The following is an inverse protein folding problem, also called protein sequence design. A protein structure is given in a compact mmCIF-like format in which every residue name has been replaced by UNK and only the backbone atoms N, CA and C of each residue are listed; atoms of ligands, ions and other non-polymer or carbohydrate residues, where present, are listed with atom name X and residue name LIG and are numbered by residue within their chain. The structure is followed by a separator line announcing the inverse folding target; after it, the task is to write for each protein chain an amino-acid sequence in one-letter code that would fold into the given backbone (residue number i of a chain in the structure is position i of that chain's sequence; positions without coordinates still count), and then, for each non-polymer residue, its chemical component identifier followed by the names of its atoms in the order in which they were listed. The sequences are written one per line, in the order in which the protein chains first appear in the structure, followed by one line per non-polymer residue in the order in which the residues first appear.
data_IF_508196253720
#
_entry.id   IF_508196253720
#
_cell.length_a   1.000
_cell.length_b   1.000
_cell.length_c   1.000
_cell.angle_alpha   90.00
_cell.angle_beta   90.00
_cell.angle_gamma   90.00
#
_symmetry.space_group_name_H-M   'P 1'
#
loop_
_entity.id
_entity.type
_entity.pdbx_description
1 polymer ?
#
# COMPACT_ATOMS: atom_id res chain seq x y z
N UNK A 1 37.21 -36.05 -6.90
CA UNK A 1 35.93 -35.36 -7.22
C UNK A 1 35.43 -34.53 -5.79
N UNK A 2 35.66 -34.95 -4.70
CA UNK A 2 35.77 -34.44 -3.62
C UNK A 2 36.53 -32.68 -3.78
N UNK A 3 37.49 -32.37 -4.17
CA UNK A 3 38.22 -31.05 -4.34
C UNK A 3 37.35 -30.26 -5.47
N UNK A 4 36.61 -31.04 -6.81
CA UNK A 4 35.90 -30.00 -7.47
C UNK A 4 34.58 -30.02 -7.03
N UNK A 5 34.39 -30.44 -6.13
CA UNK A 5 33.02 -30.28 -5.38
C UNK A 5 33.22 -28.68 -4.94
N UNK A 6 33.97 -29.18 -3.55
CA UNK A 6 34.73 -27.84 -3.11
C UNK A 6 34.87 -26.54 -3.73
N UNK A 7 35.32 -26.50 -4.93
CA UNK A 7 35.72 -25.51 -5.36
C UNK A 7 34.41 -24.67 -6.40
N UNK A 8 33.81 -25.71 -6.64
CA UNK A 8 31.96 -25.52 -7.12
C UNK A 8 31.46 -24.44 -6.34
N UNK A 9 31.74 -25.00 -4.83
CA UNK A 9 30.42 -24.75 -3.45
C UNK A 9 31.38 -23.17 -2.74
N UNK A 10 32.51 -23.14 -2.61
CA UNK A 10 32.70 -22.32 -2.10
C UNK A 10 33.37 -21.02 -3.21
N UNK A 11 33.99 -21.31 -3.76
CA UNK A 11 34.61 -20.05 -5.50
C UNK A 11 33.64 -19.95 -5.82
N UNK A 12 32.62 -20.35 -6.45
CA UNK A 12 31.58 -19.82 -7.35
C UNK A 12 30.29 -19.59 -6.92
N UNK A 13 29.63 -21.10 -5.62
CA UNK A 13 28.12 -20.82 -6.03
C UNK A 13 28.22 -19.59 -4.68
N UNK A 14 29.05 -19.73 -3.69
CA UNK A 14 28.65 -18.51 -2.72
C UNK A 14 28.45 -17.57 -2.68
N UNK A 15 30.05 -16.66 -4.08
CA UNK A 15 29.83 -15.58 -4.33
C UNK A 15 28.75 -15.57 -5.38
N UNK A 16 28.14 -15.92 -6.26
CA UNK A 16 27.26 -16.08 -7.38
C UNK A 16 25.85 -15.95 -6.38
N UNK A 17 25.88 -16.79 -4.87
CA UNK A 17 24.84 -16.30 -4.18
C UNK A 17 24.18 -15.46 -3.39
N UNK A 18 25.67 -14.81 -2.83
CA UNK A 18 25.78 -13.08 -2.32
C UNK A 18 25.21 -12.32 -3.23
N UNK A 19 25.77 -12.43 -4.07
CA UNK A 19 25.46 -11.64 -5.57
C UNK A 19 23.72 -11.07 -5.52
N UNK A 20 23.31 -12.79 -5.68
CA UNK A 20 22.33 -12.91 -6.23
C UNK A 20 21.17 -12.08 -4.77
N UNK A 21 21.53 -12.87 -3.65
CA UNK A 21 20.95 -11.83 -2.60
C UNK A 21 20.50 -10.28 -2.71
N UNK A 22 21.90 -9.86 -2.63
CA UNK A 22 22.10 -8.31 -2.98
C UNK A 22 21.17 -7.61 -4.31
N UNK A 23 21.24 -8.09 -5.61
CA UNK A 23 20.21 -7.88 -6.25
C UNK A 23 18.67 -7.77 -5.80
N UNK A 24 18.19 -9.43 -5.68
CA UNK A 24 16.82 -9.51 -5.04
C UNK A 24 16.73 -8.18 -3.82
N UNK A 25 16.98 -7.89 -2.89
CA UNK A 25 16.90 -7.05 -1.97
C UNK A 25 16.90 -5.51 -2.72
N UNK A 26 17.60 -5.68 -3.56
CA UNK A 26 17.35 -4.61 -4.46
C UNK A 26 15.61 -4.02 -5.32
N UNK A 27 15.54 -5.10 -5.74
CA UNK A 27 13.92 -5.71 -6.64
C UNK A 27 13.61 -5.04 -5.37
N UNK A 28 13.44 -5.95 -4.49
CA UNK A 28 12.36 -5.85 -3.36
C UNK A 28 12.22 -3.81 -2.60
N UNK A 29 13.41 -3.52 -2.54
CA UNK A 29 13.42 -2.03 -1.96
C UNK A 29 12.72 -1.08 -3.36
N UNK A 30 13.03 -1.44 -4.72
CA UNK A 30 12.41 -0.70 -5.69
C UNK A 30 14.13 0.27 -5.64
N UNK A 31 15.01 -0.37 -5.73
CA UNK A 31 16.45 0.54 -6.03
C UNK A 31 16.66 1.93 -5.27
N UNK A 32 16.37 2.25 -4.46
CA UNK A 32 16.56 3.34 -4.19
C UNK A 32 18.16 4.02 -4.02
N UNK A 33 18.49 5.26 -4.66
CA UNK A 33 20.12 5.72 -5.17
C UNK A 33 20.75 5.40 -4.30
N UNK A 34 20.56 5.21 -2.77
CA UNK A 34 21.64 4.20 -1.55
C UNK A 34 22.05 2.82 -1.83
N UNK A 35 20.71 2.27 -1.87
CA UNK A 35 20.80 0.91 -2.25
C UNK A 35 21.75 0.71 -3.15
N UNK A 36 21.72 1.25 -4.43
CA UNK A 36 22.72 1.20 -6.03
C UNK A 36 23.96 1.44 -5.08
N UNK A 37 24.36 2.31 -4.77
CA UNK A 37 25.59 2.45 -4.34
C UNK A 37 26.10 1.74 -3.37
N UNK A 38 25.46 1.41 -2.30
CA UNK A 38 25.93 0.02 -1.53
C UNK A 38 26.18 -1.56 -2.12
N UNK A 39 24.95 -1.48 -2.97
CA UNK A 39 25.16 -3.26 -3.85
C UNK A 39 25.78 -3.41 -4.68
N UNK A 40 26.22 -1.77 -5.15
CA UNK A 40 27.81 -1.91 -6.07
C UNK A 40 28.73 -2.38 -5.54
N UNK A 41 29.15 -1.59 -4.43
CA UNK A 41 29.99 -1.25 -3.89
C UNK A 41 30.63 -2.74 -3.25
N UNK A 42 29.30 -3.73 -2.52
CA UNK A 42 29.21 -5.22 -2.00
C UNK A 42 29.78 -6.20 -3.25
N UNK A 43 29.13 -6.16 -4.70
CA UNK A 43 29.59 -6.65 -5.61
C UNK A 43 30.77 -6.37 -5.98
N UNK A 44 31.56 -4.96 -6.00
CA UNK A 44 33.14 -5.24 -6.48
C UNK A 44 33.89 -5.75 -5.16
N UNK A 45 33.61 -5.85 -4.08
CA UNK A 45 34.12 -6.50 -3.30
C UNK A 45 34.19 -7.96 -3.26
N UNK A 46 32.84 -8.82 -3.61
CA UNK A 46 32.87 -9.98 -4.06
C UNK A 46 33.49 -10.62 -4.78
N UNK A 47 33.74 -9.73 -6.01
CA UNK A 47 34.77 -9.53 -7.34
C UNK A 47 35.51 -9.80 -6.93
N UNK A 48 36.39 -8.81 -6.10
CA UNK A 48 37.73 -8.12 -6.20
C UNK A 48 38.18 -9.65 -4.78
N UNK A 49 37.66 -10.34 -4.32
CA UNK A 49 37.35 -11.70 -3.66
C UNK A 49 37.52 -12.63 -4.41
N UNK A 50 36.96 -12.88 -5.50
CA UNK A 50 36.93 -14.15 -6.34
C UNK A 50 38.33 -13.77 -6.90
N UNK A 51 38.56 -12.64 -7.54
CA UNK A 51 40.13 -12.35 -8.32
C UNK A 51 41.24 -12.38 -7.56
N UNK A 52 41.60 -12.41 -6.46
CA UNK A 52 41.98 -12.52 -5.37
C UNK A 52 42.13 -13.82 -5.19
N UNK A 53 41.32 -14.85 -5.17
CA UNK A 53 41.16 -16.50 -4.77
C UNK A 53 41.68 -16.86 -6.60
N UNK A 54 41.11 -16.45 -7.30
CA UNK A 54 41.91 -16.48 -8.83
C UNK A 54 43.55 -16.40 -8.91
N UNK A 55 44.36 -15.92 -8.13
CA UNK A 55 45.05 -15.42 -8.32
C UNK A 55 46.24 -16.50 -7.36
N UNK A 56 45.41 -16.72 -6.20
CA UNK A 56 45.82 -17.97 -5.45
C UNK A 56 46.10 -19.11 -6.00
N UNK A 57 44.98 -19.78 -6.61
CA UNK A 57 44.60 -20.62 -7.08
C UNK A 57 45.88 -21.10 -8.53
N UNK A 58 45.94 -19.57 -9.12
CA UNK A 58 47.53 -20.08 -10.02
C UNK A 58 48.76 -19.98 -9.85
N UNK A 59 48.93 -19.21 -8.71
CA UNK A 59 49.84 -19.29 -8.16
C UNK A 59 50.57 -20.11 -6.89
N UNK A 60 50.18 -20.93 -6.04
CA UNK A 60 50.09 -21.62 -4.87
C UNK A 60 49.34 -23.11 -5.33
N UNK A 61 47.87 -23.14 -6.56
CA UNK A 61 47.64 -24.09 -7.22
C UNK A 61 46.29 -24.46 -5.65
N UNK A 62 45.91 -23.69 -4.88
CA UNK A 62 45.16 -23.27 -3.46
C UNK A 62 44.23 -22.68 -3.51
N UNK A 63 42.71 -22.94 -3.72
CA UNK A 63 41.86 -22.16 -3.72
C UNK A 63 41.12 -21.75 -1.72
N UNK A 64 40.64 -20.88 -1.80
CA UNK A 64 39.48 -20.95 -0.98
C UNK A 64 38.66 -22.26 -0.36
N UNK A 65 38.27 -23.12 -1.30
CA UNK A 65 37.64 -24.34 -1.39
C UNK A 65 38.49 -25.58 -1.02
N UNK A 66 39.93 -25.25 -1.50
CA UNK A 66 40.51 -26.63 -1.28
C UNK A 66 42.07 -26.14 -0.37
N UNK A 67 42.14 -25.18 0.47
CA UNK A 67 43.03 -25.01 1.24
C UNK A 67 42.85 -25.79 2.69
N UNK A 68 43.31 -26.76 3.12
CA UNK A 68 43.02 -27.42 4.58
C UNK A 68 43.97 -26.43 5.79
N UNK A 69 44.68 -26.06 5.22
CA UNK A 69 45.54 -25.14 6.56
C UNK A 69 44.81 -24.17 6.84
N UNK A 70 43.55 -23.12 6.40
CA UNK A 70 42.90 -22.12 6.84
C UNK A 70 41.22 -22.44 6.44
N UNK A 71 40.76 -23.69 7.16
CA UNK A 71 39.24 -23.50 7.23
C UNK A 71 38.70 -22.35 8.01
N UNK A 72 38.71 -21.24 8.66
CA UNK A 72 38.27 -20.05 8.71
C UNK A 72 38.17 -19.43 7.65
N UNK A 73 38.12 -19.15 6.73
CA UNK A 73 38.38 -18.53 5.40
C UNK A 73 37.17 -19.08 4.82
N UNK A 74 36.54 -20.59 4.21
CA UNK A 74 35.46 -21.06 3.67
C UNK A 74 34.44 -20.93 4.99
N UNK A 75 34.56 -20.75 6.15
CA UNK A 75 33.48 -19.91 7.03
C UNK A 75 32.96 -19.03 7.18
N UNK A 76 34.00 -18.32 6.44
CA UNK A 76 33.60 -16.62 6.71
C UNK A 76 32.98 -16.30 5.27
N UNK A 77 33.60 -17.24 4.25
CA UNK A 77 32.33 -16.82 3.32
C UNK A 77 31.23 -17.71 3.32
N UNK A 78 30.87 -18.59 3.70
CA UNK A 78 29.49 -19.52 3.85
C UNK A 78 28.66 -18.90 4.80
N UNK A 79 29.42 -17.79 6.07
CA UNK A 79 29.10 -17.19 6.65
C UNK A 79 28.47 -15.56 5.93
N UNK A 80 29.27 -14.92 5.43
CA UNK A 80 28.51 -13.68 4.75
C UNK A 80 27.30 -14.44 3.75
N UNK A 81 27.88 -15.33 2.55
CA UNK A 81 26.62 -15.85 1.76
C UNK A 81 24.86 -16.27 2.77
N UNK A 82 25.46 -16.25 3.74
CA UNK A 82 24.66 -16.53 4.02
C UNK A 82 23.64 -15.84 4.79
N UNK A 83 24.26 -14.67 5.08
CA UNK A 83 23.97 -13.42 5.98
C UNK A 83 23.22 -13.02 5.16
N UNK A 84 23.84 -12.69 4.08
CA UNK A 84 23.00 -12.40 2.99
C UNK A 84 21.86 -13.18 2.40
N UNK A 85 21.54 -14.04 1.99
CA UNK A 85 20.27 -14.59 1.70
C UNK A 85 19.68 -14.47 3.16
N UNK A 86 19.99 -14.27 4.23
CA UNK A 86 18.70 -14.31 5.81
C UNK A 86 18.45 -13.22 5.35
N UNK A 87 18.77 -11.86 4.96
CA UNK A 87 18.74 -10.58 5.12
C UNK A 87 17.59 -9.98 3.77
N UNK A 88 18.13 -11.15 2.78
CA UNK A 88 17.12 -11.07 1.93
C UNK A 88 15.95 -11.53 1.85
N UNK A 89 15.89 -12.44 3.04
CA UNK A 89 14.29 -13.37 3.33
C UNK A 89 13.43 -12.30 4.16
N UNK A 90 14.59 -12.18 5.21
CA UNK A 90 13.90 -10.54 6.51
C UNK A 90 13.02 -9.57 5.43
N UNK A 91 14.27 -8.38 4.63
CA UNK A 91 13.88 -7.88 3.68
C UNK A 91 12.68 -7.72 3.48
N UNK A 92 12.40 -8.89 2.30
CA UNK A 92 11.43 -9.43 1.62
C UNK A 92 10.14 -9.38 2.32
N UNK A 93 10.28 -10.14 3.37
CA UNK A 93 9.10 -11.14 4.57
C UNK A 93 8.35 -9.56 4.96
N UNK A 94 9.27 -8.71 5.60
CA UNK A 94 9.18 -6.97 6.56
C UNK A 94 8.34 -6.34 5.25
N UNK A 95 9.01 -5.98 4.12
CA UNK A 95 8.15 -5.51 2.79
C UNK A 95 6.71 -5.60 2.30
N UNK A 96 6.80 -7.10 2.19
CA UNK A 96 5.77 -7.41 1.63
C UNK A 96 4.54 -8.04 2.62
N UNK A 97 4.81 -7.90 3.94
CA UNK A 97 3.44 -8.85 4.87
C UNK A 97 3.25 -7.26 5.44
N UNK A 98 4.18 -6.16 5.60
CA UNK A 98 3.57 -5.08 6.38
C UNK A 98 2.55 -4.23 5.07
N UNK A 99 3.46 -4.17 4.38
CA UNK A 99 2.31 -3.45 3.09
C UNK A 99 1.10 -4.32 2.75
N UNK A 100 1.36 -5.17 2.71
CA UNK A 100 -0.22 -6.09 2.13
C UNK A 100 -1.23 -5.80 4.03
N UNK A 101 -0.51 -5.97 4.99
CA UNK A 101 -1.82 -5.36 6.05
C UNK A 101 -1.65 -4.14 6.20
N UNK A 102 -0.83 -3.26 5.85
CA UNK A 102 -1.38 -1.61 5.60
C UNK A 102 -2.38 -1.54 4.76
N UNK A 103 -2.03 -2.32 3.23
CA UNK A 103 -3.02 -2.53 2.65
C UNK A 103 -4.52 -2.76 2.82
N UNK A 104 -4.57 -3.57 3.31
CA UNK A 104 -5.79 -4.42 3.98
C UNK A 104 -6.55 -3.46 5.13
N UNK A 105 -5.38 -2.54 5.72
CA UNK A 105 -6.34 -1.86 7.16
C UNK A 105 -6.87 -0.86 6.21
N UNK A 106 -6.28 0.07 5.39
CA UNK A 106 -6.83 0.94 5.01
C UNK A 106 -7.39 1.38 3.88
N UNK A 107 -7.61 -0.14 2.82
CA UNK A 107 -8.71 -0.18 2.16
C UNK A 107 -10.07 -0.85 3.08
N UNK A 108 -9.91 -1.33 4.43
CA UNK A 108 -10.91 -1.79 5.05
C UNK A 108 -11.68 0.00 5.33
N UNK A 109 -10.41 0.50 6.13
CA UNK A 109 -10.62 1.78 6.64
C UNK A 109 -11.32 3.00 5.53
N UNK A 110 -10.71 2.81 4.53
CA UNK A 110 -11.08 3.66 3.36
C UNK A 110 -12.61 3.58 3.13
N UNK A 111 -13.04 2.30 2.81
CA UNK A 111 -14.62 1.67 2.63
C UNK A 111 -15.59 2.49 3.71
N UNK A 112 -14.69 1.92 4.93
CA UNK A 112 -15.96 2.34 5.91
C UNK A 112 -16.18 3.55 6.09
N UNK A 113 -15.43 4.48 6.09
CA UNK A 113 -15.23 5.93 5.91
C UNK A 113 -16.34 6.60 4.58
N UNK A 114 -15.78 5.91 3.49
CA UNK A 114 -16.62 6.67 2.28
C UNK A 114 -18.03 6.28 2.40
N UNK A 115 -18.58 4.65 3.32
CA UNK A 115 -19.99 4.29 3.70
C UNK A 115 -20.70 5.29 4.74
N UNK A 116 -19.72 5.64 5.41
CA UNK A 116 -20.64 6.32 6.71
C UNK A 116 -21.00 7.78 6.43
N UNK A 117 -19.74 8.41 5.47
CA UNK A 117 -19.62 9.56 4.70
C UNK A 117 -20.98 9.79 3.15
N UNK A 118 -21.34 8.72 2.81
CA UNK A 118 -22.39 8.68 1.65
C UNK A 118 -23.46 8.65 2.26
N UNK A 119 -23.97 7.79 3.36
CA UNK A 119 -24.96 7.52 4.31
C UNK A 119 -25.52 8.82 5.11
N UNK A 120 -24.12 9.85 5.73
CA UNK A 120 -24.58 10.75 6.48
C UNK A 120 -24.92 11.87 5.32
N UNK A 121 -24.72 11.82 3.88
CA UNK A 121 -25.11 12.64 2.74
C UNK A 121 -26.31 12.72 2.52
N UNK A 122 -26.53 11.39 2.47
CA UNK A 122 -27.61 11.23 1.39
C UNK A 122 -29.50 10.50 2.35
N UNK A 123 -28.67 11.01 3.53
CA UNK A 123 -29.93 10.71 4.52
C UNK A 123 -30.49 12.35 5.31
N UNK A 124 -31.56 12.71 4.85
CA UNK A 124 -32.03 14.12 5.18
C UNK A 124 -33.42 13.92 5.84
N UNK A 125 -33.47 14.72 6.97
CA UNK A 125 -34.95 14.84 8.12
C UNK A 125 -35.82 16.07 7.60
N UNK A 126 -36.77 16.55 7.37
CA UNK A 126 -37.13 18.20 7.66
C UNK A 126 -37.07 18.89 8.70
N UNK A 127 -37.32 18.42 9.70
CA UNK A 127 -36.85 18.65 11.24
C UNK A 127 -35.88 19.08 11.49
N UNK A 128 -34.61 18.51 11.46
CA UNK A 128 -33.16 19.31 11.10
C UNK A 128 -32.01 19.51 9.94
N UNK A 129 -32.26 19.73 9.25
CA UNK A 129 -32.06 20.24 7.66
C UNK A 129 -30.53 19.60 7.64
N UNK A 130 -29.84 20.66 8.50
CA UNK A 130 -28.25 21.12 8.73
C UNK A 130 -27.45 19.71 9.51
N UNK A 131 -28.28 18.86 10.26
CA UNK A 131 -27.46 17.81 10.68
C UNK A 131 -26.96 16.71 10.14
N UNK A 132 -27.43 16.44 9.18
CA UNK A 132 -26.46 15.29 7.87
C UNK A 132 -25.31 15.98 7.12
N UNK A 133 -25.40 17.39 6.76
CA UNK A 133 -24.48 18.28 6.34
C UNK A 133 -23.13 18.35 7.03
N UNK A 134 -23.61 18.26 8.62
CA UNK A 134 -22.85 18.66 9.58
C UNK A 134 -21.99 17.30 9.99
N UNK A 135 -22.69 16.13 9.88
CA UNK A 135 -22.74 14.45 10.31
C UNK A 135 -21.24 14.66 9.27
N UNK A 136 -21.98 14.61 7.71
CA UNK A 136 -20.64 14.35 6.59
C UNK A 136 -19.68 15.36 6.89
N UNK A 137 -19.79 16.56 7.37
CA UNK A 137 -18.60 17.53 7.43
C UNK A 137 -17.29 16.73 8.21
N UNK A 138 -18.17 16.21 9.16
CA UNK A 138 -17.01 15.34 10.58
C UNK A 138 -15.86 14.67 9.85
N UNK A 139 -16.28 13.82 8.43
CA UNK A 139 -15.47 12.86 8.13
C UNK A 139 -14.92 13.79 6.78
N UNK A 140 -14.72 15.01 6.41
CA UNK A 140 -14.11 16.05 5.56
C UNK A 140 -12.68 16.67 5.91
N UNK A 141 -12.13 16.79 5.26
CA UNK A 141 -10.63 17.39 5.46
C UNK A 141 -11.09 19.00 5.98
N UNK A 142 -10.62 19.66 6.12
CA UNK A 142 -11.21 21.24 6.62
C UNK A 142 -11.27 22.19 6.17
N UNK A 143 -10.62 22.16 5.05
CA UNK A 143 -10.43 23.15 4.20
C UNK A 143 -11.41 22.58 2.76
N UNK A 144 -12.08 21.57 3.04
CA UNK A 144 -13.34 21.16 2.27
C UNK A 144 -14.63 21.09 2.48
N UNK A 145 -14.38 20.99 3.69
CA UNK A 145 -16.03 20.56 4.63
C UNK A 145 -16.81 22.12 4.25
N UNK A 146 -16.10 23.49 4.53
CA UNK A 146 -16.98 24.87 3.87
C UNK A 146 -17.59 24.98 2.47
N UNK A 147 -16.86 24.63 1.37
CA UNK A 147 -17.30 24.20 -0.06
C UNK A 147 -18.52 23.17 0.15
N UNK A 148 -18.79 22.04 0.60
CA UNK A 148 -19.37 21.21 0.94
C UNK A 148 -20.18 21.72 1.44
N UNK A 149 -20.49 22.37 2.89
CA UNK A 149 -21.74 22.89 3.13
C UNK A 149 -22.64 24.32 2.29
N UNK A 150 -21.87 24.60 1.15
CA UNK A 150 -21.93 25.37 0.41
C UNK A 150 -22.98 25.00 -0.66
N UNK A 151 -22.50 23.74 -1.42
CA UNK A 151 -23.03 23.55 -2.24
C UNK A 151 -24.57 22.70 -1.61
N UNK A 152 -24.12 21.57 -0.41
CA UNK A 152 -25.31 20.91 -0.32
C UNK A 152 -26.24 21.99 0.51
N UNK A 153 -26.35 22.88 0.77
CA UNK A 153 -26.51 23.89 2.34
C UNK A 153 -28.02 23.85 1.54
N UNK A 154 -28.15 24.69 -0.10
CA UNK A 154 -28.83 25.40 -1.21
C UNK A 154 -29.92 24.19 -1.13
N UNK A 155 -29.40 22.88 -1.98
CA UNK A 155 -30.95 21.56 -1.99
C UNK A 155 -31.42 21.00 -0.83
N UNK A 156 -30.60 21.42 -0.01
CA UNK A 156 -31.33 20.82 1.51
C UNK A 156 -32.40 21.97 1.68
N UNK A 157 -32.36 23.22 1.40
CA UNK A 157 -33.08 24.03 1.92
C UNK A 157 -34.46 23.56 1.25
N UNK A 158 -34.02 23.74 -0.37
CA UNK A 158 -35.47 23.46 -1.12
C UNK A 158 -36.25 22.47 -0.60
N UNK A 159 -35.54 21.10 -0.05
CA UNK A 159 -36.29 19.90 0.50
C UNK A 159 -36.99 20.22 1.67
N UNK A 160 -36.25 20.78 2.61
CA UNK A 160 -37.02 21.17 3.82
C UNK A 160 -38.35 22.45 3.84
N UNK A 161 -38.18 22.85 2.69
CA UNK A 161 -39.36 23.64 1.79
C UNK A 161 -40.70 22.87 1.42
N UNK A 162 -40.65 21.82 1.20
CA UNK A 162 -41.86 20.68 0.63
C UNK A 162 -41.44 19.72 1.78
N UNK A 163 -40.90 19.34 2.65
CA UNK A 163 -41.25 18.35 3.60
C UNK A 163 -41.30 16.90 2.97
N UNK A 164 -39.84 17.21 2.33
CA UNK A 164 -39.25 15.63 1.56
C UNK A 164 -38.72 15.71 2.40
N UNK A 165 -38.69 14.22 3.40
CA UNK A 165 -37.75 13.53 3.51
C UNK A 165 -36.82 11.59 2.72
N UNK A 166 -35.62 11.89 3.03
CA UNK A 166 -35.40 10.81 2.30
C UNK A 166 -34.06 10.34 3.15
N UNK A 167 -34.13 8.78 3.22
CA UNK A 167 -33.37 7.95 4.02
C UNK A 167 -32.23 7.12 2.85
N UNK A 168 -30.90 7.08 3.05
CA UNK A 168 -30.29 6.16 2.20
C UNK A 168 -29.89 5.00 3.43
N UNK A 169 -29.70 3.50 2.26
CA UNK A 169 -28.61 2.97 3.04
C UNK A 169 -27.87 2.09 2.11
N UNK A 170 -26.61 1.81 2.15
CA UNK A 170 -25.60 1.12 1.77
C UNK A 170 -26.16 -0.03 0.99
N UNK A 171 -26.29 -0.50 0.05
CA UNK A 171 -26.26 -1.87 -0.39
C UNK A 171 -24.77 -2.61 -0.78
N UNK A 172 -24.50 -1.54 -1.17
CA UNK A 172 -22.93 -1.87 -1.59
C UNK A 172 -21.44 -0.94 -1.55
N UNK A 173 -20.49 -1.25 -1.17
CA UNK A 173 -19.65 -0.36 -1.41
C UNK A 173 -17.93 -1.33 -1.87
N UNK A 174 -17.45 -0.74 -2.52
CA UNK A 174 -15.98 -1.06 -3.05
C UNK A 174 -14.87 0.11 -3.41
N UNK A 175 -13.78 -0.26 -3.24
CA UNK A 175 -12.26 0.26 -3.47
C UNK A 175 -12.63 0.52 -4.70
N UNK A 176 -12.32 1.50 -5.37
CA UNK A 176 -11.52 1.75 -7.21
C UNK A 176 -10.41 1.63 -6.76
N UNK A 177 -9.64 2.53 -5.83
CA UNK A 177 -8.35 2.58 -5.90
C UNK A 177 -7.62 3.21 -4.64
N UNK A 178 -6.58 3.11 -4.69
CA UNK A 178 -5.71 2.88 -2.91
C UNK A 178 -4.36 3.22 -3.99
N UNK A 179 -4.13 4.51 -3.24
CA UNK A 179 -2.48 4.87 -3.59
C UNK A 179 -2.02 5.71 -1.56
N UNK A 180 -0.91 5.87 -1.86
CA UNK A 180 -0.07 5.85 -0.41
C UNK A 180 -1.06 7.32 0.09
N UNK A 181 -1.38 7.97 -0.63
CA UNK A 181 -2.14 9.79 -0.22
C UNK A 181 -3.33 9.85 -0.97
N UNK A 182 -3.62 8.89 -1.42
CA UNK A 182 -5.45 9.09 -2.19
C UNK A 182 -6.14 7.50 -2.38
N UNK A 183 -7.90 7.43 -2.63
CA UNK A 183 -8.03 6.72 -2.45
C UNK A 183 -9.69 7.04 -3.08
N UNK A 184 -10.30 5.91 -4.09
CA UNK A 184 -11.75 6.26 -4.22
C UNK A 184 -12.32 4.56 -4.26
N UNK A 185 -13.64 5.01 -3.90
CA UNK A 185 -14.46 4.26 -3.21
C UNK A 185 -15.82 4.39 -3.82
N UNK A 186 -16.20 3.37 -4.81
CA UNK A 186 -17.72 3.15 -4.76
C UNK A 186 -18.44 2.89 -4.24
N UNK A 187 -19.86 3.51 -3.65
CA UNK A 187 -20.90 3.22 -2.85
C UNK A 187 -21.93 3.48 -3.31
N UNK A 188 -22.84 2.62 -3.38
CA UNK A 188 -24.29 1.63 -4.19
C UNK A 188 -25.12 1.73 -3.29
N UNK A 189 -25.92 2.96 -2.82
CA UNK A 189 -26.84 3.08 -1.95
C UNK A 189 -28.27 3.10 -2.53
N UNK A 190 -29.85 2.72 -1.60
CA UNK A 190 -30.79 2.74 -1.90
C UNK A 190 -30.99 3.60 -0.98
N UNK A 191 -31.85 5.20 -1.91
CA UNK A 191 -32.10 6.49 -1.10
C UNK A 191 -33.79 6.20 -1.68
N UNK A 192 -34.81 6.11 -0.10
CA UNK A 192 -35.93 6.03 0.21
C UNK A 192 -36.49 7.65 -0.01
N UNK A 193 -37.10 8.67 -0.62
CA UNK A 193 -38.00 9.63 -0.96
C UNK A 193 -39.61 8.94 0.05
N UNK A 194 -39.67 10.45 1.15
CA UNK A 194 -40.94 10.71 1.48
C UNK A 194 -41.33 11.77 1.09
N UNK A 195 -43.00 11.85 0.64
CA UNK A 195 -43.44 13.11 0.95
C UNK A 195 -44.99 12.99 1.44
N UNK A 196 -45.59 14.21 2.19
CA UNK A 196 -46.51 13.78 2.76
C UNK A 196 -47.75 13.87 1.09
N UNK A 197 -48.63 12.87 1.67
CA UNK A 197 -49.53 12.47 0.41
C UNK A 197 -49.84 11.57 -0.65
N UNK A 198 -47.94 11.04 -0.31
CA UNK A 198 -47.46 10.54 -1.66
C UNK A 198 -46.58 9.09 -1.24
N UNK A 199 -47.08 7.72 -2.22
CA UNK A 199 -46.12 6.69 -1.74
C UNK A 199 -44.65 7.14 -1.24
N UNK A 200 -44.13 6.10 -0.60
CA UNK A 200 -42.44 6.95 -0.68
C UNK A 200 -42.27 6.13 -2.50
N UNK A 201 -40.68 6.58 -2.63
CA UNK A 201 -40.49 6.60 -3.71
C UNK A 201 -38.93 5.85 -3.46
N UNK A 202 -38.41 5.01 -4.43
CA UNK A 202 -36.90 4.35 -3.89
C UNK A 202 -36.07 4.50 -5.29
N UNK A 203 -35.18 5.04 -5.42
CA UNK A 203 -33.97 4.85 -6.14
C UNK A 203 -33.03 4.09 -5.92
N UNK A 204 -32.12 3.79 -6.53
CA UNK A 204 -30.30 3.64 -6.43
C UNK A 204 -29.44 4.71 -6.80
N UNK A 205 -29.02 4.48 -6.03
CA UNK A 205 -27.88 5.92 -6.20
C UNK A 205 -26.59 5.48 -6.48
N UNK A 206 -25.55 5.73 -7.36
CA UNK A 206 -24.18 5.58 -6.86
C UNK A 206 -23.43 6.38 -7.11
N UNK A 207 -22.62 6.73 -5.54
CA UNK A 207 -21.81 8.22 -5.50
C UNK A 207 -19.95 6.73 -5.71
N UNK A 208 -19.16 7.38 -6.40
CA UNK A 208 -17.98 7.96 -5.82
C UNK A 208 -17.40 8.54 -4.90
N UNK A 209 -16.83 8.20 -4.17
CA UNK A 209 -15.91 9.37 -2.85
C UNK A 209 -14.81 9.22 -2.93
N UNK A 210 -14.04 10.45 -3.20
CA UNK A 210 -12.26 10.66 -3.21
C UNK A 210 -11.98 10.40 -1.77
N UNK A 211 -10.77 10.24 -1.13
CA UNK A 211 -10.30 10.28 0.06
C UNK A 211 -8.63 10.65 -0.04
N UNK A 212 -8.81 11.61 0.83
CA UNK A 212 -7.06 12.09 1.05
C UNK A 212 -6.70 11.81 2.30
N UNK A 213 -5.40 11.34 2.38
CA UNK A 213 -4.73 10.61 3.85
C UNK A 213 -4.02 12.22 4.43
N UNK A 214 -4.39 12.67 5.58
CA UNK A 214 -3.70 13.57 6.03
C UNK A 214 -3.13 13.49 7.51
N UNK A 215 -1.83 13.98 8.06
CA UNK A 215 -1.18 13.35 9.18
C UNK A 215 -1.60 11.94 9.44
N UNK A 216 -1.98 11.67 8.60
CA UNK A 216 -1.43 9.47 8.88
C UNK A 216 -3.05 9.17 8.78
N UNK A 217 -4.26 10.40 8.66
CA UNK A 217 -5.84 9.79 8.90
C UNK A 217 -6.13 10.20 7.38
N UNK A 218 -6.89 9.68 7.18
CA UNK A 218 -8.19 9.04 5.96
C UNK A 218 -9.34 10.03 6.20
N UNK A 219 -9.42 11.07 5.10
CA UNK A 219 -10.54 12.27 5.18
C UNK A 219 -11.30 12.31 3.51
N UNK A 220 -12.70 12.25 3.47
CA UNK A 220 -13.08 12.73 2.87
C UNK A 220 -12.90 13.56 1.76
N UNK A 221 -12.37 13.83 0.59
CA UNK A 221 -11.74 14.95 -0.29
C UNK A 221 -13.01 15.25 -0.96
N UNK A 222 -13.70 15.03 -1.69
CA UNK A 222 -14.66 14.67 -2.24
C UNK A 222 -15.92 13.56 -2.63
N UNK A 223 -17.22 13.83 -3.09
CA UNK A 223 -18.43 12.92 -3.62
C UNK A 223 -18.87 13.48 -4.50
N UNK A 224 -18.71 12.67 -5.80
CA UNK A 224 -19.42 12.55 -6.67
C UNK A 224 -20.43 11.43 -7.26
N UNK A 225 -21.31 12.19 -8.49
CA UNK A 225 -22.52 11.10 -8.70
C UNK A 225 -21.68 10.46 -9.83
N UNK A 226 -21.73 8.91 -9.33
CA UNK A 226 -21.34 8.00 -10.63
C UNK A 226 -21.93 8.04 -12.34
N UNK A 227 -23.44 8.37 -12.11
CA UNK A 227 -24.24 8.36 -13.10
C UNK A 227 -25.08 9.74 -13.13
N UNK A 228 -23.95 11.08 -13.55
CA UNK A 228 -24.37 12.32 -13.42
C UNK A 228 -24.90 11.92 -15.38
N UNK A 229 -26.20 11.38 -15.38
CA UNK A 229 -27.27 12.16 -16.67
C UNK A 229 -28.24 12.96 -16.36
#
# INVERSE_FOLDING_TARGET
MRNLARVLAFDVAAPLAAIAALLAIGVVLGWPLWWVAVCSMLCLLIVEGVMVNFVLFRRDSVTVGTDDEGPGLRLAVVALATTALVATVIVGYTQWTRSDHDFTRDSAEVVRIATAASEATATFTPADPTSSINRAATFMAPDRAEAFKNQFGQATSDLAKKNISATAQTMSAGLEALGPTAASVAVVMRGTQSQPGQQPNTAVLALRVSLIKQDGRWLVGDISPINAR
#
